data_IF_460678090393
#
_entry.id   IF_460678090393
#
_cell.length_a   1.000
_cell.length_b   1.000
_cell.length_c   1.000
_cell.angle_alpha   90.00
_cell.angle_beta   90.00
_cell.angle_gamma   90.00
#
_symmetry.space_group_name_H-M   'P 1'
#
loop_
_entity.id
_entity.type
_entity.pdbx_description
1 polymer ?
#
# COMPACT_ATOMS: atom_id res chain seq x y z
N UNK A 1 -10.92 -39.29 52.71
CA UNK A 1 -11.19 -37.80 51.47
C UNK A 1 -11.94 -38.73 50.57
N UNK A 2 -12.96 -38.11 49.81
CA UNK A 2 -13.80 -38.66 48.71
C UNK A 2 -13.36 -37.95 47.21
N UNK A 3 -13.09 -38.44 46.29
CA UNK A 3 -12.23 -38.34 45.13
C UNK A 3 -12.47 -37.07 44.12
N UNK A 4 -13.80 -36.49 44.79
CA UNK A 4 -14.76 -35.26 43.84
C UNK A 4 -14.43 -34.32 44.34
N UNK A 5 -13.73 -33.86 45.15
CA UNK A 5 -13.45 -32.40 45.24
C UNK A 5 -12.50 -31.47 44.58
N UNK A 6 -12.10 -31.96 43.21
CA UNK A 6 -11.68 -31.41 42.18
C UNK A 6 -12.45 -30.59 40.94
N UNK A 7 -13.97 -30.74 41.29
CA UNK A 7 -14.31 -30.42 40.27
C UNK A 7 -14.96 -28.67 40.47
N UNK A 8 -14.50 -28.18 41.60
CA UNK A 8 -14.72 -26.69 41.66
C UNK A 8 -13.37 -26.15 41.11
N UNK A 9 -12.45 -26.95 40.79
CA UNK A 9 -11.74 -25.82 40.06
C UNK A 9 -11.70 -25.06 38.84
N UNK A 10 -12.29 -23.70 38.65
CA UNK A 10 -12.90 -22.94 37.49
C UNK A 10 -11.72 -22.72 36.94
N UNK A 11 -11.06 -23.75 35.73
CA UNK A 11 -10.11 -23.16 34.76
C UNK A 11 -11.01 -22.22 34.01
N UNK A 12 -10.95 -20.78 34.23
CA UNK A 12 -11.88 -19.80 33.55
C UNK A 12 -10.03 -18.76 32.95
N UNK A 13 -8.82 -19.21 33.05
CA UNK A 13 -7.77 -18.22 32.74
C UNK A 13 -7.01 -18.57 31.77
N UNK A 14 -7.06 -19.90 31.11
CA UNK A 14 -6.52 -20.50 29.87
C UNK A 14 -6.95 -20.37 28.66
N UNK A 15 -8.36 -19.94 28.66
CA UNK A 15 -9.00 -19.64 27.05
C UNK A 15 -9.00 -18.28 26.93
N UNK A 16 -8.68 -17.59 27.78
CA UNK A 16 -7.78 -16.09 27.03
C UNK A 16 -6.67 -15.53 26.41
N UNK A 17 -6.06 -15.89 27.27
CA UNK A 17 -4.80 -16.35 26.38
C UNK A 17 -4.81 -16.90 25.24
N UNK A 18 -5.29 -17.80 24.82
CA UNK A 18 -5.50 -18.90 23.05
C UNK A 18 -6.19 -17.90 22.39
N UNK A 19 -7.12 -16.81 22.78
CA UNK A 19 -8.01 -15.96 22.01
C UNK A 19 -7.11 -14.65 21.26
N UNK A 20 -6.61 -14.07 21.49
CA UNK A 20 -5.52 -13.17 21.57
C UNK A 20 -4.46 -13.44 20.47
N UNK A 21 -4.03 -14.70 20.11
CA UNK A 21 -3.38 -15.65 18.96
C UNK A 21 -3.85 -15.30 17.91
N UNK A 22 -5.39 -15.48 17.83
CA UNK A 22 -6.05 -15.69 16.61
C UNK A 22 -6.47 -14.07 16.36
N UNK A 23 -6.19 -13.04 17.37
CA UNK A 23 -6.71 -11.66 17.05
C UNK A 23 -5.42 -10.94 15.75
N UNK A 24 -4.16 -11.45 16.63
CA UNK A 24 -2.70 -11.41 16.07
C UNK A 24 -2.56 -11.73 14.61
N UNK A 25 -3.01 -12.72 13.97
CA UNK A 25 -3.22 -13.24 12.74
C UNK A 25 -3.38 -12.50 11.76
N UNK A 26 -4.35 -12.11 11.57
CA UNK A 26 -4.92 -11.26 10.27
C UNK A 26 -3.83 -9.92 9.88
N UNK A 27 -3.08 -10.01 9.37
CA UNK A 27 -1.92 -9.54 8.62
C UNK A 27 -2.47 -9.48 7.05
N UNK A 28 -3.18 -7.93 6.57
CA UNK A 28 -3.23 -7.97 5.19
C UNK A 28 -1.92 -7.85 4.55
N UNK A 29 -1.77 -8.23 3.53
CA UNK A 29 -0.57 -7.62 2.47
C UNK A 29 -1.24 -7.49 1.24
N UNK A 30 -1.31 -6.24 0.60
CA UNK A 30 -1.63 -5.22 -1.01
C UNK A 30 -0.36 -5.42 -1.51
N UNK A 31 -0.26 -5.56 -2.55
CA UNK A 31 0.84 -5.22 -3.82
C UNK A 31 -0.12 -4.75 -4.74
N UNK A 32 0.09 -3.30 -5.14
CA UNK A 32 -0.33 -2.49 -6.28
C UNK A 32 0.70 -2.56 -7.60
N UNK A 33 -0.19 -3.19 -8.41
CA UNK A 33 0.66 -3.78 -9.87
C UNK A 33 -0.19 -2.63 -10.98
N UNK A 34 0.70 -1.52 -10.96
CA UNK A 34 0.54 -0.45 -11.56
C UNK A 34 1.18 -0.51 -13.31
N UNK A 35 0.28 -0.39 -14.01
CA UNK A 35 0.65 -0.13 -15.88
C UNK A 35 1.46 1.24 -16.02
N UNK A 36 1.95 1.21 -16.44
CA UNK A 36 2.71 2.45 -17.07
C UNK A 36 2.93 2.46 -18.57
N UNK A 37 1.98 1.22 -19.18
CA UNK A 37 2.17 1.57 -20.97
C UNK A 37 1.60 3.03 -21.23
N UNK A 38 1.98 3.58 -22.76
CA UNK A 38 1.81 4.77 -23.25
C UNK A 38 0.38 5.09 -23.03
N UNK A 39 -0.77 4.36 -23.28
CA UNK A 39 -2.02 4.36 -23.21
C UNK A 39 -2.52 5.02 -21.38
N UNK A 40 -2.01 4.11 -20.57
CA UNK A 40 -2.19 4.59 -19.01
C UNK A 40 -1.48 5.73 -19.08
N UNK A 41 -0.45 6.76 -19.91
CA UNK A 41 0.16 7.96 -19.49
C UNK A 41 -0.18 8.69 -20.19
N UNK A 42 -1.28 8.49 -21.34
CA UNK A 42 -2.26 9.79 -21.91
C UNK A 42 -2.72 10.69 -21.20
N UNK A 43 -2.49 12.31 -21.08
CA UNK A 43 -3.14 12.74 -20.49
C UNK A 43 -4.29 13.06 -20.76
N UNK A 44 -5.15 13.34 -20.19
CA UNK A 44 -7.23 13.57 -20.48
C UNK A 44 -7.38 14.25 -19.63
N UNK A 45 -8.69 15.13 -19.69
CA UNK A 45 -9.65 15.84 -19.03
C UNK A 45 -10.11 15.18 -17.64
N UNK A 46 -9.73 15.70 -16.67
CA UNK A 46 -10.40 15.29 -15.59
C UNK A 46 -12.01 15.06 -15.20
N UNK A 47 -12.33 13.87 -15.19
CA UNK A 47 -13.78 14.60 -15.11
C UNK A 47 -14.69 14.74 -14.17
N UNK A 48 -13.72 15.40 -12.72
CA UNK A 48 -14.44 15.81 -11.76
C UNK A 48 -14.03 17.52 -11.37
N UNK A 49 -12.76 18.10 -12.62
CA UNK A 49 -12.83 19.15 -12.28
C UNK A 49 -12.25 19.84 -13.66
N UNK A 50 -13.09 21.07 -14.25
CA UNK A 50 -12.64 22.23 -14.94
C UNK A 50 -11.13 21.99 -15.22
N UNK A 51 -10.15 22.48 -16.37
CA UNK A 51 -9.02 22.46 -16.66
C UNK A 51 -7.67 21.88 -15.89
N UNK A 52 -8.00 20.50 -15.65
CA UNK A 52 -7.30 19.80 -14.46
C UNK A 52 -6.89 18.43 -15.76
N UNK A 53 -5.53 18.47 -15.99
CA UNK A 53 -5.24 17.42 -17.47
C UNK A 53 -4.81 16.18 -15.79
N UNK A 54 -5.24 14.90 -16.13
CA UNK A 54 -4.33 13.74 -15.40
C UNK A 54 -4.76 12.60 -16.32
N UNK A 55 -3.91 11.87 -15.87
CA UNK A 55 -3.67 10.19 -16.51
C UNK A 55 -4.32 9.50 -15.71
N UNK A 56 -4.34 7.67 -16.93
CA UNK A 56 -4.97 6.49 -15.64
C UNK A 56 -3.60 6.44 -14.58
N UNK A 57 -2.13 6.51 -14.90
CA UNK A 57 -1.28 6.40 -13.83
C UNK A 57 -1.48 7.16 -12.41
N UNK A 58 -1.75 8.41 -12.83
CA UNK A 58 -1.82 9.44 -12.09
C UNK A 58 -2.95 9.11 -10.99
N UNK A 59 -4.07 8.63 -11.21
CA UNK A 59 -5.32 8.16 -11.03
C UNK A 59 -4.76 6.57 -9.84
N UNK A 60 -4.38 5.88 -10.75
CA UNK A 60 -4.03 5.21 -9.89
C UNK A 60 -2.81 5.23 -8.38
N UNK A 61 -2.20 5.90 -8.94
CA UNK A 61 -1.07 5.77 -7.84
C UNK A 61 -2.23 6.90 -6.46
N UNK A 62 -3.02 7.70 -7.09
CA UNK A 62 -3.55 8.43 -5.96
C UNK A 62 -4.52 7.93 -5.17
N UNK A 63 -5.42 6.44 -6.28
CA UNK A 63 -6.43 5.28 -5.37
C UNK A 63 -4.99 4.97 -4.45
N UNK A 64 -3.94 4.04 -4.56
CA UNK A 64 -2.93 3.02 -3.97
C UNK A 64 -2.75 4.29 -2.79
N UNK A 65 -2.32 5.51 -2.87
CA UNK A 65 -2.38 6.79 -1.40
C UNK A 65 -3.14 6.25 -0.29
N UNK A 66 -4.68 6.58 -0.94
CA UNK A 66 -5.72 7.15 -0.54
C UNK A 66 -6.09 5.54 0.40
N UNK A 67 -5.90 4.32 -0.40
CA UNK A 67 -5.67 3.15 0.52
C UNK A 67 -4.57 2.92 1.51
N UNK A 68 -3.63 3.20 1.00
CA UNK A 68 -2.24 3.35 1.90
C UNK A 68 -2.95 3.78 3.57
N UNK A 69 -3.03 5.08 3.55
CA UNK A 69 -3.71 6.28 4.35
C UNK A 69 -4.75 5.56 4.85
N UNK A 70 -5.32 4.97 4.43
CA UNK A 70 -6.50 4.64 5.28
C UNK A 70 -5.79 3.33 6.46
N UNK A 71 -4.74 2.57 5.69
CA UNK A 71 -4.34 1.22 6.16
C UNK A 71 -3.73 2.00 7.22
N UNK A 72 -2.89 2.75 7.42
CA UNK A 72 -2.45 3.11 8.71
C UNK A 72 -3.31 3.28 9.48
N UNK A 73 -4.38 3.69 9.57
CA UNK A 73 -5.46 4.68 10.83
C UNK A 73 -6.25 2.92 11.16
N UNK A 74 -6.29 1.99 10.33
CA UNK A 74 -6.95 1.06 10.89
C UNK A 74 -6.22 -0.18 11.01
N UNK A 75 -5.43 -0.55 10.67
CA UNK A 75 -4.49 -2.34 10.40
C UNK A 75 -3.00 -1.29 10.47
N UNK A 76 -2.14 -0.85 11.45
CA UNK A 76 -0.55 -1.17 11.49
C UNK A 76 0.84 -1.76 11.17
N UNK A 77 -0.33 -3.34 11.38
CA UNK A 77 0.17 -4.61 10.99
C UNK A 77 0.36 -4.92 9.68
N UNK A 78 -0.36 -4.29 8.58
CA UNK A 78 -0.53 -4.76 7.36
C UNK A 78 0.78 -4.24 6.90
N UNK A 79 0.80 -5.05 5.58
CA UNK A 79 1.82 -5.03 4.68
C UNK A 79 1.66 -4.45 3.46
N UNK A 80 2.27 -2.90 2.50
CA UNK A 80 2.09 -2.61 1.48
C UNK A 80 3.05 -2.38 0.35
N UNK A 81 3.14 -2.82 -1.16
CA UNK A 81 4.18 -2.74 -1.87
C UNK A 81 3.53 -2.43 -3.24
N UNK A 82 4.57 -1.35 -3.93
CA UNK A 82 4.00 -0.87 -5.51
C UNK A 82 5.18 -1.22 -6.12
N UNK A 83 4.58 -2.22 -7.42
CA UNK A 83 5.05 -2.72 -8.43
C UNK A 83 4.52 -1.40 -9.73
N UNK A 84 5.44 -1.07 -10.60
CA UNK A 84 5.01 -0.51 -12.01
C UNK A 84 5.63 -1.34 -12.78
N UNK A 85 4.85 -1.53 -13.70
CA UNK A 85 4.98 -2.75 -14.75
C UNK A 85 5.29 -1.83 -16.45
N UNK A 86 5.61 -2.70 -17.22
CA UNK A 86 5.71 -1.77 -18.40
C UNK A 86 6.74 -0.51 -18.44
N UNK A 87 7.55 -0.10 -17.67
CA UNK A 87 8.19 0.73 -17.50
C UNK A 87 9.63 0.95 -18.26
N UNK A 88 10.49 1.55 -18.60
CA UNK A 88 12.22 1.80 -18.59
C UNK A 88 12.77 1.49 -17.91
N UNK A 89 12.85 1.75 -17.07
CA UNK A 89 13.77 1.71 -15.64
C UNK A 89 13.78 0.26 -14.99
N UNK A 90 14.78 0.07 -15.08
CA UNK A 90 15.03 -1.32 -14.56
C UNK A 90 15.65 -1.10 -12.56
N UNK A 91 15.23 -2.27 -12.28
CA UNK A 91 15.53 -2.38 -10.43
C UNK A 91 17.57 -2.59 -10.13
N UNK A 92 17.38 -1.79 -9.43
CA UNK A 92 18.95 -1.86 -9.24
C UNK A 92 19.27 -3.16 -8.92
N UNK A 93 20.56 -3.61 -9.28
CA UNK A 93 21.29 -4.95 -8.97
C UNK A 93 21.57 -5.16 -7.85
N UNK A 94 21.15 -5.97 -7.14
CA UNK A 94 21.03 -6.40 -5.57
C UNK A 94 19.91 -5.86 -4.86
N UNK A 95 18.82 -4.94 -5.35
CA UNK A 95 18.05 -4.84 -4.18
C UNK A 95 17.07 -5.68 -3.89
N UNK A 96 16.17 -5.78 -2.94
CA UNK A 96 14.85 -6.55 -3.12
C UNK A 96 14.10 -6.26 -4.44
N UNK A 97 13.90 -7.50 -5.66
CA UNK A 97 13.27 -7.32 -6.49
C UNK A 97 14.63 -7.14 -8.11
N UNK A 98 15.74 -7.44 -7.59
CA UNK A 98 16.61 -7.56 -8.72
C UNK A 98 16.48 -8.50 -9.73
N UNK A 99 15.73 -9.86 -9.43
CA UNK A 99 15.37 -10.89 -10.55
C UNK A 99 14.33 -10.60 -11.01
N UNK A 100 13.56 -9.37 -10.81
CA UNK A 100 12.74 -9.34 -11.43
C UNK A 100 12.56 -9.20 -13.23
N UNK A 101 11.53 -9.87 -14.15
CA UNK A 101 11.41 -9.79 -15.27
C UNK A 101 11.49 -8.35 -15.89
N UNK A 102 12.08 -8.08 -17.41
CA UNK A 102 12.68 -6.97 -17.62
C UNK A 102 11.66 -6.14 -17.82
N UNK A 103 11.42 -4.59 -17.43
CA UNK A 103 10.08 -3.72 -17.73
C UNK A 103 9.77 -3.61 -16.44
N UNK A 104 9.91 -4.20 -15.39
CA UNK A 104 9.09 -3.93 -13.80
C UNK A 104 10.07 -3.58 -13.17
N UNK A 105 9.48 -2.42 -12.77
CA UNK A 105 10.37 -1.46 -11.22
C UNK A 105 9.51 -1.29 -10.17
N UNK A 106 10.42 -2.10 -9.15
CA UNK A 106 9.72 -2.06 -7.51
C UNK A 106 10.31 -0.47 -7.19
N UNK A 107 8.36 -0.14 -7.06
CA UNK A 107 8.84 1.52 -6.72
C UNK A 107 9.27 1.53 -4.62
N UNK A 108 8.01 0.23 -4.13
CA UNK A 108 8.12 0.32 -2.89
C UNK A 108 7.73 -1.03 -2.94
N UNK A 109 8.99 -1.70 -1.94
CA UNK A 109 8.98 -3.38 -1.87
C UNK A 109 7.83 -3.51 -0.78
N UNK A 110 7.27 -4.48 -0.72
CA UNK A 110 6.42 -5.39 0.40
C UNK A 110 6.98 -5.20 1.79
N UNK A 111 6.52 -4.43 2.54
CA UNK A 111 6.98 -3.85 3.91
C UNK A 111 5.39 -3.60 4.64
N UNK A 112 5.57 -3.39 6.35
CA UNK A 112 4.59 -2.90 6.81
C UNK A 112 4.46 -1.33 6.68
N UNK A 113 3.46 -0.79 6.47
CA UNK A 113 3.03 0.50 6.41
C UNK A 113 3.51 1.30 7.37
N UNK A 114 3.76 2.38 6.72
CA UNK A 114 4.72 3.34 7.18
C UNK A 114 4.41 4.96 6.61
N UNK A 115 4.73 6.09 7.73
CA UNK A 115 4.49 7.20 7.23
C UNK A 115 5.30 7.66 6.17
N UNK A 116 6.84 7.40 6.60
CA UNK A 116 7.83 8.42 5.22
C UNK A 116 7.42 7.64 3.96
N UNK A 117 7.01 6.57 3.56
CA UNK A 117 6.71 5.53 2.24
C UNK A 117 5.57 6.45 1.55
N UNK A 118 4.30 6.75 2.29
CA UNK A 118 3.38 7.89 2.01
C UNK A 118 3.77 9.15 1.78
N UNK A 119 4.56 9.47 2.01
CA UNK A 119 4.90 10.74 2.31
C UNK A 119 5.86 10.88 0.78
N UNK A 120 6.51 9.91 0.50
CA UNK A 120 7.25 9.90 -0.57
C UNK A 120 6.45 9.34 -2.03
N UNK A 121 5.20 8.71 -1.61
CA UNK A 121 4.25 8.91 -2.87
C UNK A 121 3.47 9.99 -2.87
N UNK A 122 2.67 10.86 -2.19
CA UNK A 122 2.24 11.80 -1.89
C UNK A 122 3.64 13.38 -2.51
N UNK A 123 4.66 13.08 -2.50
CA UNK A 123 5.62 13.74 -3.05
C UNK A 123 5.76 13.60 -4.57
N UNK A 124 5.68 12.10 -5.40
CA UNK A 124 5.90 11.67 -6.78
C UNK A 124 4.26 12.17 -7.27
N UNK A 125 2.87 12.07 -6.52
CA UNK A 125 1.74 12.68 -7.17
C UNK A 125 2.00 13.86 -7.49
N UNK A 126 2.67 14.92 -6.03
CA UNK A 126 2.42 16.67 -6.23
C UNK A 126 3.48 17.09 -7.41
N UNK A 127 4.64 16.21 -7.37
CA UNK A 127 5.55 16.64 -8.72
C UNK A 127 5.36 15.92 -10.03
N UNK A 128 4.09 14.99 -10.10
CA UNK A 128 3.72 14.48 -11.56
C UNK A 128 2.46 15.49 -12.22
N UNK A 129 1.82 16.04 -10.88
CA UNK A 129 0.59 16.95 -11.37
C UNK A 129 1.06 18.18 -12.20
N UNK A 130 0.76 18.15 -13.75
CA UNK A 130 0.72 18.91 -14.27
C UNK A 130 0.98 20.62 -13.64
N UNK A 131 1.63 21.35 -13.96
CA UNK A 131 1.61 22.80 -12.86
C UNK A 131 0.81 23.03 -13.88
N UNK A 132 -0.27 23.04 -13.24
CA UNK A 132 -1.55 23.88 -14.10
C UNK A 132 -0.75 25.82 -14.54
N UNK A 133 -0.60 26.02 -15.68
CA UNK A 133 -0.49 27.25 -16.27
C UNK A 133 -0.86 28.67 -15.85
N UNK A 134 -0.82 28.90 -14.10
CA UNK A 134 -1.03 29.97 -13.42
C UNK A 134 -0.56 30.44 -12.30
N UNK A 135 0.92 30.49 -12.77
CA UNK A 135 1.51 32.18 -12.58
C UNK A 135 2.01 32.84 -13.88
N UNK A 136 0.73 33.23 -14.04
CA UNK A 136 0.77 34.37 -14.49
C UNK A 136 0.73 35.41 -13.57
N UNK A 137 1.21 36.98 -13.53
CA UNK A 137 0.99 37.90 -12.60
C UNK A 137 1.56 37.75 -11.14
#
# INVERSE_FOLDING_TARGET
MAPYDDWNHVEDDEDEELQDDYYEGKKDVILFAIDCSESMLELHDDPNYEDVKTSHVLTALEAAMQISKKKVLIGPNDAVGILMFNTTRKNEAGGQGADIKKNNFVFQPIDTVNAPKIQELIQLIDCTRPLSQNQSE
#
